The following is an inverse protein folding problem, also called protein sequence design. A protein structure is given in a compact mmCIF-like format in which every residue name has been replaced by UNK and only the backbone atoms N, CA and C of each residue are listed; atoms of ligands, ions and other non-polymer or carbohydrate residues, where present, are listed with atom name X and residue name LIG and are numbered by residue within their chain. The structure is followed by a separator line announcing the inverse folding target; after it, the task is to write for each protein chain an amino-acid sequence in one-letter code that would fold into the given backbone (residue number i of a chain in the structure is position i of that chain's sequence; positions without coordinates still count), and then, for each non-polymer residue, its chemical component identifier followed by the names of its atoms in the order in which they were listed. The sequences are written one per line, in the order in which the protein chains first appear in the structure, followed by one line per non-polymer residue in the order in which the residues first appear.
data_IF_627494399516
#
_entry.id   IF_627494399516
#
_cell.length_a   1.000
_cell.length_b   1.000
_cell.length_c   1.000
_cell.angle_alpha   90.00
_cell.angle_beta   90.00
_cell.angle_gamma   90.00
#
_symmetry.space_group_name_H-M   'P 1'
#
loop_
_entity.id
_entity.type
_entity.pdbx_description
1 polymer ?
#
# COMPACT_ATOMS: atom_id res chain seq x y z
N UNK A 1 -17.74 -10.03 -29.92
CA UNK A 1 -17.33 -9.08 -29.42
C UNK A 1 -16.10 -8.74 -28.53
N UNK A 2 -15.27 -8.34 -28.38
CA UNK A 2 -14.25 -8.41 -27.79
C UNK A 2 -14.49 -7.20 -26.55
N UNK A 3 -15.42 -7.71 -25.36
CA UNK A 3 -15.70 -6.96 -24.11
C UNK A 3 -14.66 -6.40 -23.59
N UNK A 4 -13.81 -5.12 -24.21
CA UNK A 4 -12.80 -4.61 -23.40
C UNK A 4 -12.67 -4.39 -22.17
N UNK A 5 -12.26 -5.11 -21.33
CA UNK A 5 -12.15 -4.82 -19.51
C UNK A 5 -11.99 -3.63 -19.45
N UNK A 6 -12.64 -2.66 -18.26
CA UNK A 6 -12.42 -1.43 -18.29
C UNK A 6 -11.13 -1.31 -17.28
N UNK A 7 -10.64 -2.54 -16.54
CA UNK A 7 -9.31 -2.72 -15.45
C UNK A 7 -9.02 -3.64 -16.38
N UNK A 8 -7.89 -3.87 -16.77
CA UNK A 8 -6.87 -4.89 -17.07
C UNK A 8 -6.33 -5.70 -15.43
N UNK A 9 -5.51 -4.61 -15.18
CA UNK A 9 -5.27 -5.28 -13.97
C UNK A 9 -5.54 -4.88 -12.39
N UNK A 10 -5.87 -5.29 -11.59
CA UNK A 10 -6.74 -5.35 -10.50
C UNK A 10 -5.96 -5.65 -9.39
N UNK A 11 -5.55 -4.57 -7.87
CA UNK A 11 -5.41 -5.24 -6.86
C UNK A 11 -6.23 -5.25 -5.95
N UNK A 12 -6.27 -6.59 -5.18
CA UNK A 12 -7.64 -6.69 -4.60
C UNK A 12 -7.06 -6.68 -2.91
N UNK A 13 -7.19 -5.71 -2.17
CA UNK A 13 -7.08 -5.77 -0.59
C UNK A 13 -8.00 -6.46 0.27
N UNK A 14 -7.53 -7.77 0.63
CA UNK A 14 -8.81 -8.48 1.80
C UNK A 14 -8.12 -7.93 3.16
N UNK A 15 -9.40 -6.82 4.24
CA UNK A 15 -8.96 -6.60 5.55
C UNK A 15 -9.33 -7.52 6.15
N UNK A 16 -8.37 -8.13 7.86
CA UNK A 16 -8.66 -9.11 8.69
C UNK A 16 -9.93 -9.08 8.93
N UNK A 17 -10.54 -7.67 9.28
CA UNK A 17 -11.99 -7.89 9.75
C UNK A 17 -13.05 -8.31 8.51
N UNK A 18 -12.69 -8.26 7.18
CA UNK A 18 -13.40 -8.70 6.46
C UNK A 18 -12.73 -10.63 6.55
N UNK A 19 -12.41 -11.27 6.96
CA UNK A 19 -11.75 -12.23 6.78
C UNK A 19 -11.65 -13.06 8.37
N UNK A 20 -12.26 -12.68 9.21
CA UNK A 20 -12.60 -13.02 10.13
C UNK A 20 -14.20 -12.54 10.69
N UNK A 21 -14.97 -13.85 12.09
CA UNK A 21 -15.95 -13.66 12.10
C UNK A 21 -15.57 -12.45 13.99
N UNK A 22 -16.74 -12.62 14.78
CA UNK A 22 -16.69 -11.58 15.38
C UNK A 22 -15.99 -12.25 16.60
N UNK A 23 -15.84 -13.42 16.90
CA UNK A 23 -15.22 -14.50 17.98
C UNK A 23 -13.35 -14.75 17.53
N UNK A 24 -13.42 -14.18 16.28
CA UNK A 24 -11.82 -14.28 16.13
C UNK A 24 -11.18 -15.34 14.92
N UNK A 25 -12.46 -15.84 14.61
CA UNK A 25 -11.85 -17.23 13.70
C UNK A 25 -12.12 -16.86 12.09
N UNK A 26 -11.48 -17.55 11.07
CA UNK A 26 -11.74 -17.13 10.06
C UNK A 26 -13.15 -17.29 9.56
N UNK A 27 -13.25 -16.76 8.77
CA UNK A 27 -14.81 -16.83 8.04
C UNK A 27 -14.81 -17.56 6.60
N UNK A 28 -14.48 -18.90 6.42
CA UNK A 28 -14.29 -19.46 5.77
C UNK A 28 -15.72 -19.06 4.33
N UNK A 29 -16.73 -18.64 4.83
CA UNK A 29 -17.88 -18.19 3.99
C UNK A 29 -17.79 -17.32 3.11
N UNK A 30 -17.12 -16.11 3.89
CA UNK A 30 -16.81 -15.11 3.50
C UNK A 30 -15.55 -15.07 2.62
N UNK A 31 -14.53 -15.76 2.73
CA UNK A 31 -13.48 -15.77 1.56
C UNK A 31 -13.62 -16.78 0.25
N UNK A 32 -14.83 -18.33 0.69
CA UNK A 32 -14.97 -18.31 -0.56
C UNK A 32 -15.80 -17.20 -1.47
N UNK A 33 -17.09 -16.60 -0.61
CA UNK A 33 -17.91 -15.92 -1.76
C UNK A 33 -16.66 -14.73 -2.30
N UNK A 34 -15.49 -13.82 -1.87
CA UNK A 34 -14.56 -13.68 -2.33
C UNK A 34 -13.70 -14.24 -3.66
N UNK A 35 -13.51 -15.28 -3.12
CA UNK A 35 -12.96 -15.80 -4.05
C UNK A 35 -13.38 -16.29 -5.44
N UNK A 36 -14.94 -16.95 -5.46
CA UNK A 36 -15.66 -16.92 -6.50
C UNK A 36 -15.89 -15.77 -7.27
N UNK A 37 -16.09 -14.52 -6.86
CA UNK A 37 -15.94 -12.94 -7.83
C UNK A 37 -14.42 -13.20 -8.19
N UNK A 38 -13.19 -13.27 -7.40
CA UNK A 38 -12.15 -12.65 -8.03
C UNK A 38 -11.93 -13.84 -9.17
N UNK A 39 -12.40 -15.32 -9.07
CA UNK A 39 -12.39 -16.20 -10.66
C UNK A 39 -12.74 -15.74 -10.98
N UNK A 40 -14.31 -15.21 -11.04
CA UNK A 40 -14.95 -14.68 -12.53
C UNK A 40 -14.32 -13.55 -12.84
N UNK A 41 -13.68 -12.61 -12.42
CA UNK A 41 -12.38 -11.83 -12.86
C UNK A 41 -11.83 -11.94 -13.49
N UNK A 42 -10.71 -13.12 -12.79
CA UNK A 42 -9.37 -13.58 -13.36
C UNK A 42 -10.11 -14.51 -15.28
N UNK A 43 -11.25 -15.07 -14.77
CA UNK A 43 -11.87 -15.95 -16.19
C UNK A 43 -11.97 -14.96 -17.06
N UNK A 44 -12.90 -13.53 -16.64
CA UNK A 44 -13.25 -12.50 -17.78
C UNK A 44 -11.65 -12.09 -18.44
N UNK A 45 -10.31 -12.30 -17.70
CA UNK A 45 -9.40 -12.03 -18.60
C UNK A 45 -8.72 -10.77 -17.68
N UNK A 46 -9.50 -10.65 -16.38
CA UNK A 46 -8.62 -9.44 -15.93
C UNK A 46 -6.88 -9.81 -14.87
N UNK A 47 -6.12 -8.91 -14.72
CA UNK A 47 -5.02 -9.88 -14.08
C UNK A 47 -4.89 -9.42 -12.59
N UNK A 48 -5.42 -10.21 -11.63
CA UNK A 48 -5.44 -9.33 -10.25
C UNK A 48 -4.28 -10.12 -9.36
N UNK A 49 -4.24 -9.40 -8.64
CA UNK A 49 -3.26 -9.33 -7.25
C UNK A 49 -3.76 -9.01 -5.90
N UNK A 50 -3.69 -10.06 -4.86
CA UNK A 50 -4.56 -10.06 -3.67
C UNK A 50 -2.92 -9.55 -2.54
N UNK A 51 -3.88 -8.39 -1.87
CA UNK A 51 -2.55 -8.23 -0.33
C UNK A 51 -4.00 -8.92 0.32
N UNK A 52 -3.73 -10.32 1.18
CA UNK A 52 -4.28 -10.36 2.02
C UNK A 52 -3.91 -10.62 3.26
N UNK A 53 -4.90 -10.24 4.50
CA UNK A 53 -4.70 -9.82 6.06
C UNK A 53 -4.76 -11.21 6.66
N UNK A 54 -5.14 -11.54 7.83
CA UNK A 54 -5.61 -12.76 8.49
C UNK A 54 -4.76 -13.77 9.09
N UNK A 55 -3.10 -13.97 8.32
CA UNK A 55 -2.69 -14.93 8.64
C UNK A 55 -2.26 -14.92 10.49
N UNK A 56 -2.12 -13.77 11.13
CA UNK A 56 -2.14 -13.61 12.85
C UNK A 56 -3.46 -14.37 13.40
N UNK A 57 -4.57 -13.91 12.83
CA UNK A 57 -5.93 -14.54 13.39
C UNK A 57 -6.12 -15.75 12.89
N UNK A 58 -5.63 -16.82 11.95
CA UNK A 58 -5.64 -18.03 11.47
C UNK A 58 -5.12 -18.98 12.35
N UNK A 59 -3.65 -18.41 12.70
CA UNK A 59 -2.59 -19.04 13.90
C UNK A 59 -2.68 -19.27 15.70
N UNK A 60 -3.43 -18.07 15.42
CA UNK A 60 -4.06 -17.54 17.12
C UNK A 60 -5.50 -18.84 17.47
N UNK A 61 -5.65 -18.93 16.32
CA UNK A 61 -7.04 -20.03 16.37
C UNK A 61 -6.84 -21.28 16.66
N UNK A 62 -5.21 -21.79 15.87
CA UNK A 62 -4.73 -22.92 16.12
C UNK A 62 -4.45 -23.40 17.39
N UNK A 63 -3.52 -21.66 17.60
CA UNK A 63 -2.78 -22.18 18.66
C UNK A 63 -3.58 -21.96 20.47
N UNK A 64 -4.62 -21.54 20.28
CA UNK A 64 -5.34 -21.53 21.66
C UNK A 64 -4.78 -21.62 22.62
N UNK A 65 -4.47 -23.19 22.85
CA UNK A 65 -3.90 -23.91 24.26
C UNK A 65 -2.22 -23.82 24.17
N UNK A 66 -1.64 -22.88 23.66
CA UNK A 66 -0.15 -22.80 23.62
C UNK A 66 0.51 -23.00 25.04
N UNK A 67 -0.21 -23.09 26.26
CA UNK A 67 0.66 -23.54 27.43
C UNK A 67 1.24 -22.62 28.40
N UNK A 68 1.84 -21.42 27.15
CA UNK A 68 2.87 -20.29 27.60
C UNK A 68 2.44 -19.12 27.33
N UNK A 69 2.73 -18.44 28.29
CA UNK A 69 2.64 -16.96 27.88
C UNK A 69 3.77 -16.08 27.25
N UNK A 70 3.32 -15.64 25.91
CA UNK A 70 4.49 -15.11 24.81
C UNK A 70 4.24 -13.56 25.31
N UNK A 71 5.04 -12.70 24.91
CA UNK A 71 4.84 -11.42 24.68
C UNK A 71 4.56 -11.25 23.27
N UNK A 72 4.26 -9.77 22.85
CA UNK A 72 3.49 -9.63 22.11
C UNK A 72 4.02 -9.98 20.69
N UNK A 73 5.24 -9.27 20.30
CA UNK A 73 6.12 -9.39 19.25
C UNK A 73 5.84 -10.95 18.69
N UNK A 74 6.42 -12.18 20.18
CA UNK A 74 6.81 -13.45 19.64
C UNK A 74 5.37 -14.04 19.51
N UNK A 75 4.27 -13.68 20.24
CA UNK A 75 3.24 -14.28 20.19
C UNK A 75 2.84 -14.11 18.40
N UNK A 76 2.91 -13.00 17.72
CA UNK A 76 2.72 -12.26 16.60
C UNK A 76 3.78 -13.18 15.54
N UNK A 77 4.48 -13.31 15.98
CA UNK A 77 5.68 -14.03 15.02
C UNK A 77 4.86 -15.61 15.01
N UNK A 78 4.57 -16.05 16.05
CA UNK A 78 4.23 -17.73 16.02
C UNK A 78 3.12 -18.10 15.26
N UNK A 79 1.92 -17.25 15.22
CA UNK A 79 0.40 -16.56 14.99
C UNK A 79 0.96 -16.67 13.47
N UNK A 80 1.64 -15.90 12.96
CA UNK A 80 1.58 -15.20 11.75
C UNK A 80 2.76 -17.06 11.12
N UNK A 81 3.64 -17.36 11.62
CA UNK A 81 4.00 -18.24 11.07
C UNK A 81 3.43 -19.53 10.61
N UNK A 82 2.35 -20.17 11.77
CA UNK A 82 1.53 -21.28 11.80
C UNK A 82 0.48 -20.63 10.72
N UNK A 83 -0.36 -19.28 11.05
CA UNK A 83 -1.44 -19.25 10.22
C UNK A 83 -1.32 -18.50 8.88
N UNK A 84 -0.01 -18.51 8.36
CA UNK A 84 -0.20 -17.98 7.21
C UNK A 84 0.45 -19.87 6.11
N UNK A 85 0.83 -20.47 6.30
CA UNK A 85 0.70 -21.69 6.07
C UNK A 85 -0.93 -22.36 5.54
N UNK A 86 -2.00 -22.19 6.86
CA UNK A 86 -2.93 -22.17 6.93
C UNK A 86 -4.12 -21.62 5.86
N UNK A 87 -3.38 -20.43 6.02
CA UNK A 87 -4.23 -19.15 5.18
C UNK A 87 -4.21 -19.28 3.77
N UNK A 88 -3.10 -19.26 3.11
CA UNK A 88 -2.13 -19.83 2.03
C UNK A 88 -2.49 -21.38 1.00
N UNK A 89 -3.13 -22.07 1.97
CA UNK A 89 -3.64 -23.47 1.89
C UNK A 89 -5.24 -23.12 1.73
N UNK A 90 -5.91 -22.46 1.90
CA UNK A 90 -7.39 -22.64 2.41
C UNK A 90 -7.17 -21.77 0.70
N UNK A 91 -6.69 -20.80 0.59
CA UNK A 91 -6.81 -20.21 -0.90
C UNK A 91 -6.52 -20.66 -1.86
N UNK A 92 -5.67 -21.79 -1.68
CA UNK A 92 -5.01 -22.63 -3.01
C UNK A 92 -6.32 -23.96 -3.28
N UNK A 93 -6.90 -24.13 -2.05
CA UNK A 93 -8.01 -25.07 -2.49
C UNK A 93 -9.26 -24.39 -2.86
N UNK A 94 -9.60 -23.42 -2.47
CA UNK A 94 -10.57 -22.64 -3.21
C UNK A 94 -10.67 -22.06 -4.66
N UNK A 95 -9.32 -21.54 -5.23
CA UNK A 95 -9.22 -21.40 -6.56
C UNK A 95 -8.81 -22.39 -7.17
N UNK A 96 -8.03 -23.72 -6.28
CA UNK A 96 -7.80 -25.06 -7.45
C UNK A 96 -9.76 -25.45 -7.38
N UNK A 97 -10.49 -25.26 -6.84
CA UNK A 97 -11.71 -25.57 -7.47
C UNK A 97 -12.29 -24.90 -9.00
N UNK A 98 -11.77 -23.69 -9.10
CA UNK A 98 -11.45 -23.07 -10.60
C UNK A 98 -10.63 -23.13 -11.57
N UNK A 99 -9.54 -24.11 -11.41
CA UNK A 99 -8.18 -24.44 -11.91
C UNK A 99 -7.49 -23.09 -12.10
N UNK A 100 -7.30 -22.43 -11.34
CA UNK A 100 -6.56 -21.35 -11.00
C UNK A 100 -5.41 -21.50 -10.08
N UNK A 101 -4.27 -21.03 -10.77
CA UNK A 101 -3.30 -21.51 -9.83
C UNK A 101 -2.93 -20.02 -9.07
N UNK A 102 -2.61 -20.28 -7.68
CA UNK A 102 -2.20 -19.21 -6.74
C UNK A 102 -0.57 -19.38 -6.29
N UNK A 103 -0.17 -18.26 -6.15
CA UNK A 103 1.54 -17.93 -5.51
C UNK A 103 1.32 -17.29 -4.35
N UNK A 104 1.89 -17.38 -3.24
CA UNK A 104 2.80 -16.60 -1.79
C UNK A 104 3.48 -15.71 -2.68
N UNK A 105 3.53 -14.39 -2.27
CA UNK A 105 4.43 -13.74 -2.02
C UNK A 105 5.03 -12.82 -0.45
N UNK A 106 5.73 -13.15 0.52
CA UNK A 106 5.35 -12.51 1.47
C UNK A 106 6.76 -11.40 1.55
N UNK A 107 6.68 -10.50 2.10
CA UNK A 107 7.29 -9.14 1.88
C UNK A 107 7.15 -8.32 3.36
N UNK A 108 8.53 -7.73 3.48
CA UNK A 108 8.62 -6.83 4.60
C UNK A 108 9.07 -5.73 4.12
N UNK A 109 8.59 -4.77 5.24
CA UNK A 109 8.99 -3.32 4.58
C UNK A 109 10.43 -2.97 3.88
N UNK A 110 11.36 -3.69 4.46
CA UNK A 110 12.91 -3.33 4.48
C UNK A 110 13.11 -4.16 2.95
N UNK A 111 12.56 -5.13 2.87
CA UNK A 111 12.51 -5.63 1.76
C UNK A 111 12.27 -5.28 0.49
N UNK A 112 11.66 -3.96 0.27
CA UNK A 112 11.32 -3.11 -0.62
C UNK A 112 11.45 -1.70 -0.80
N UNK A 113 13.18 -1.74 0.15
CA UNK A 113 13.46 -0.44 0.59
C UNK A 113 14.31 -0.46 -0.49
N UNK A 114 15.31 -0.97 -0.99
CA UNK A 114 16.38 -1.14 -2.29
C UNK A 114 15.36 -1.09 -3.30
N UNK A 115 15.90 -0.45 -4.47
CA UNK A 115 15.55 -0.24 -6.19
C UNK A 115 15.44 -1.52 -6.42
N UNK A 116 17.04 -2.29 -6.48
CA UNK A 116 16.90 -3.99 -6.83
C UNK A 116 15.76 -4.67 -6.21
N UNK A 117 15.44 -4.81 -5.02
CA UNK A 117 14.48 -5.80 -4.13
C UNK A 117 13.29 -5.74 -4.68
N UNK A 118 12.53 -4.20 -4.81
CA UNK A 118 11.52 -3.64 -5.31
C UNK A 118 11.54 -4.21 -6.70
N UNK A 119 12.21 -4.08 -7.60
CA UNK A 119 12.18 -5.13 -8.74
C UNK A 119 11.99 -5.84 -9.15
N UNK A 120 13.09 -6.75 -8.20
CA UNK A 120 12.97 -8.40 -8.09
C UNK A 120 11.78 -8.96 -8.20
N UNK A 121 10.79 -8.10 -6.86
CA UNK A 121 9.47 -8.52 -6.35
C UNK A 121 8.70 -8.12 -7.70
N UNK A 122 9.00 -7.47 -8.03
CA UNK A 122 7.99 -6.21 -9.17
C UNK A 122 7.91 -7.75 -10.41
N UNK A 123 9.20 -8.02 -10.75
CA UNK A 123 9.65 -8.80 -11.99
C UNK A 123 8.99 -10.76 -11.66
N UNK A 124 8.63 -10.84 -10.29
CA UNK A 124 8.05 -12.15 -9.68
C UNK A 124 6.59 -12.37 -10.16
N UNK A 125 6.10 -10.49 -9.46
CA UNK A 125 4.67 -10.84 -9.88
C UNK A 125 4.28 -10.39 -11.56
N UNK A 126 5.29 -10.29 -12.20
CA UNK A 126 4.46 -9.74 -13.43
C UNK A 126 4.96 -10.96 -14.65
N UNK A 127 5.91 -11.85 -13.77
CA UNK A 127 6.05 -13.43 -14.37
C UNK A 127 4.62 -14.35 -14.26
N UNK A 128 4.24 -14.27 -12.91
CA UNK A 128 3.46 -14.56 -11.99
C UNK A 128 2.15 -14.17 -12.96
N UNK A 129 1.80 -13.22 -13.46
CA UNK A 129 0.31 -12.64 -14.00
C UNK A 129 0.45 -13.32 -15.54
N UNK A 130 1.79 -13.21 -16.34
CA UNK A 130 1.91 -13.63 -17.36
C UNK A 130 1.77 -15.15 -17.81
N UNK A 131 2.17 -16.11 -16.55
CA UNK A 131 1.34 -17.31 -16.02
C UNK A 131 0.42 -17.36 -16.24
N UNK A 132 -0.75 -16.56 -15.82
CA UNK A 132 -2.03 -16.29 -15.07
C UNK A 132 -2.17 -16.87 -14.10
N UNK A 133 -1.21 -16.90 -12.91
CA UNK A 133 -0.91 -17.32 -11.12
C UNK A 133 -1.25 -15.84 -11.05
N UNK A 134 -2.34 -16.29 -9.75
CA UNK A 134 -3.29 -14.93 -8.89
C UNK A 134 -1.39 -14.67 -8.09
N UNK A 135 -0.97 -13.78 -7.95
CA UNK A 135 0.35 -13.43 -6.63
C UNK A 135 -1.26 -12.98 -5.21
N UNK A 136 -0.93 -13.71 -3.80
CA UNK A 136 -1.67 -13.18 -2.85
C UNK A 136 -0.31 -12.96 -2.04
N UNK A 137 -0.23 -11.58 -1.45
CA UNK A 137 0.66 -10.92 -1.23
C UNK A 137 0.94 -10.61 0.27
N UNK A 138 1.66 -11.03 1.55
CA UNK A 138 1.27 -10.48 2.92
C UNK A 138 2.47 -10.21 3.28
N UNK A 139 2.03 -9.15 4.13
CA UNK A 139 3.80 -9.03 5.29
C UNK A 139 4.18 -9.99 5.90
N UNK A 140 5.61 -10.22 6.37
CA UNK A 140 6.19 -11.12 6.29
C UNK A 140 6.32 -10.98 7.83
N UNK A 141 5.17 -11.47 8.61
CA UNK A 141 5.11 -10.87 10.13
C UNK A 141 5.88 -12.08 10.92
N UNK A 142 6.46 -13.23 10.44
CA UNK A 142 7.13 -13.87 11.44
C UNK A 142 8.78 -13.40 11.22
N UNK A 143 9.10 -12.46 10.63
CA UNK A 143 10.21 -12.43 10.60
C UNK A 143 10.19 -10.57 11.03
N UNK A 144 9.43 -9.75 10.55
CA UNK A 144 8.91 -8.24 10.74
C UNK A 144 9.31 -7.91 12.33
N UNK A 145 10.27 -6.97 12.36
CA UNK A 145 10.46 -6.26 13.80
C UNK A 145 9.46 -4.89 13.93
N UNK A 146 8.87 -4.34 14.85
CA UNK A 146 8.27 -3.66 15.26
C UNK A 146 8.62 -2.23 14.60
N UNK A 147 9.57 -2.16 14.55
CA UNK A 147 10.35 -0.83 13.54
C UNK A 147 9.96 -0.79 12.21
N UNK A 148 10.15 -1.78 11.49
CA UNK A 148 10.06 -2.19 10.03
C UNK A 148 9.02 -2.80 9.44
N UNK A 149 7.66 -2.54 10.26
CA UNK A 149 6.49 -3.37 9.97
C UNK A 149 6.17 -2.22 8.90
N UNK A 150 5.07 -3.21 8.22
CA UNK A 150 3.94 -1.77 7.89
C UNK A 150 2.96 -1.26 8.47
N UNK A 151 2.33 -0.13 8.54
CA UNK A 151 1.63 0.28 9.30
C UNK A 151 0.04 -0.80 9.43
N UNK A 152 0.16 -1.14 8.12
CA UNK A 152 -1.20 -2.05 7.99
C UNK A 152 -0.64 -2.78 6.53
N UNK A 153 -1.89 -3.68 6.15
CA UNK A 153 -1.85 -4.18 4.27
C UNK A 153 -2.52 -3.39 3.84
N UNK A 154 -3.38 -2.12 3.87
CA UNK A 154 -3.43 -1.04 3.48
C UNK A 154 -2.56 -0.22 2.49
N UNK A 155 -1.49 -0.15 3.37
CA UNK A 155 -0.12 0.90 3.06
C UNK A 155 0.60 -0.57 2.01
N UNK A 156 0.80 -1.70 2.23
CA UNK A 156 1.10 -2.44 1.49
C UNK A 156 0.24 -2.60 -0.16
N UNK A 157 -0.72 -2.83 0.11
CA UNK A 157 -1.85 -2.84 -1.18
C UNK A 157 -1.56 -1.41 -1.98
N UNK A 158 -1.74 -0.09 -1.46
CA UNK A 158 -1.15 1.19 -2.20
C UNK A 158 0.33 0.61 -3.25
N UNK A 159 1.37 0.45 -2.17
CA UNK A 159 2.52 0.03 -2.82
C UNK A 159 2.67 -1.02 -3.80
N UNK A 160 1.88 -2.35 -3.31
CA UNK A 160 1.97 -3.29 -4.78
C UNK A 160 0.86 -2.38 -6.20
N UNK A 161 -0.16 -1.55 -6.05
CA UNK A 161 -0.66 -0.94 -6.79
C UNK A 161 0.27 -0.37 -7.78
N UNK A 162 0.96 0.50 -7.26
CA UNK A 162 1.80 1.62 -7.45
C UNK A 162 3.22 0.81 -8.31
N UNK A 163 3.46 -0.21 -7.98
CA UNK A 163 4.73 -1.13 -8.29
C UNK A 163 4.39 -1.90 -9.28
N UNK A 164 2.90 -2.28 -9.64
CA UNK A 164 2.38 -3.34 -10.80
C UNK A 164 1.61 -2.58 -11.38
N UNK A 165 1.91 -1.08 -11.64
CA UNK A 165 0.75 -0.19 -12.56
C UNK A 165 -0.57 -0.57 -12.12
N UNK A 166 -1.22 -0.54 -11.49
CA UNK A 166 -2.83 -1.35 -11.38
C UNK A 166 -3.29 -0.15 -12.23
N UNK A 167 -4.84 -0.75 -12.64
CA UNK A 167 -5.83 0.21 -13.16
C UNK A 167 -6.56 0.74 -12.19
N UNK A 168 -7.40 -0.38 -10.81
CA UNK A 168 -7.95 -0.28 -9.89
C UNK A 168 -7.36 -0.68 -8.69
N UNK A 169 -7.31 -0.33 -7.62
CA UNK A 169 -7.21 -0.84 -5.91
C UNK A 169 -8.46 -0.90 -5.17
N UNK A 170 -8.87 -1.97 -4.94
CA UNK A 170 -9.98 -2.18 -4.13
C UNK A 170 -9.58 -2.41 -2.61
N UNK A 171 -10.16 -1.51 -1.93
CA UNK A 171 -9.72 -1.69 -0.42
C UNK A 171 -10.88 -2.44 0.21
N UNK A 172 -11.18 -3.56 0.94
CA UNK A 172 -12.36 -4.12 1.30
C UNK A 172 -11.88 -3.99 2.50
N UNK A 173 -13.24 -3.34 3.24
CA UNK A 173 -13.32 -2.80 4.57
C UNK A 173 -14.77 -3.75 4.95
N UNK A 174 -15.01 -3.41 6.59
CA UNK A 174 -16.27 -3.68 6.99
C UNK A 174 -17.04 -2.88 7.22
N UNK A 175 -17.24 -1.69 6.32
CA UNK A 175 -17.90 -0.75 6.55
C UNK A 175 -18.43 -0.38 5.03
N UNK A 176 -19.24 0.55 4.38
CA UNK A 176 -19.45 0.66 3.33
C UNK A 176 -18.68 1.41 2.13
N UNK A 177 -17.94 2.31 2.79
CA UNK A 177 -16.52 3.44 2.56
C UNK A 177 -16.91 4.36 3.44
N UNK A 178 -15.91 5.80 2.83
CA UNK A 178 -16.04 6.80 4.10
C UNK A 178 -17.44 7.67 4.26
N UNK A 179 -17.93 7.84 5.34
CA UNK A 179 -19.26 8.52 5.54
C UNK A 179 -19.13 9.83 5.86
N UNK A 180 -20.43 10.95 5.83
CA UNK A 180 -19.70 12.11 6.05
C UNK A 180 -20.04 12.41 7.77
N UNK A 181 -20.43 11.67 8.19
CA UNK A 181 -20.56 11.48 10.08
C UNK A 181 -20.24 10.31 10.48
N UNK A 182 -20.25 9.91 11.48
CA UNK A 182 -20.24 8.42 12.02
C UNK A 182 -21.45 7.59 11.43
N UNK A 183 -20.29 6.48 11.30
CA UNK A 183 -21.84 5.42 10.43
C UNK A 183 -22.54 4.82 10.90
N UNK A 184 -22.61 4.96 12.74
CA UNK A 184 -23.63 4.91 13.48
C UNK A 184 -24.52 5.92 13.41
N UNK A 185 -24.73 6.40 12.51
CA UNK A 185 -26.05 7.80 12.95
C UNK A 185 -26.73 7.26 11.08
N UNK A 186 -27.87 7.74 11.62
CA UNK A 186 -28.05 6.93 9.92
C UNK A 186 -28.37 7.89 9.12
N UNK A 187 -28.35 9.17 9.51
CA UNK A 187 -27.78 10.50 8.99
C UNK A 187 -26.81 10.60 8.18
N UNK A 188 -26.12 9.98 8.61
CA UNK A 188 -24.89 10.40 7.48
C UNK A 188 -24.93 9.38 6.63
N UNK A 189 -24.06 9.89 5.42
CA UNK A 189 -24.53 9.36 4.09
C UNK A 189 -22.64 8.97 3.98
N UNK A 190 -22.54 8.15 2.89
CA UNK A 190 -21.87 7.60 2.00
C UNK A 190 -21.01 8.57 0.90
N UNK A 191 -19.78 9.29 1.54
CA UNK A 191 -18.93 9.67 0.66
C UNK A 191 -18.55 9.22 -0.94
N UNK A 192 -19.45 8.99 -1.78
CA UNK A 192 -19.32 8.35 -2.88
C UNK A 192 -18.04 8.69 -4.31
N UNK A 193 -17.93 9.95 -4.11
CA UNK A 193 -16.87 10.14 -5.08
C UNK A 193 -15.78 11.39 -4.24
N UNK A 194 -14.54 11.12 -4.50
CA UNK A 194 -13.74 11.55 -4.17
C UNK A 194 -12.50 12.18 -5.12
N UNK A 195 -12.76 13.70 -5.65
CA UNK A 195 -11.71 14.20 -6.35
C UNK A 195 -10.55 14.50 -5.85
N UNK A 196 -9.48 14.31 -7.04
CA UNK A 196 -7.90 14.75 -6.54
C UNK A 196 -7.53 16.18 -5.70
N UNK A 197 -6.93 15.68 -4.45
CA UNK A 197 -6.54 16.90 -3.62
C UNK A 197 -7.61 17.61 -2.69
N UNK A 198 -8.44 16.10 -2.18
CA UNK A 198 -9.59 16.51 -1.58
C UNK A 198 -9.51 16.22 -0.13
N UNK A 199 -9.73 16.95 0.96
CA UNK A 199 -8.90 16.77 2.17
C UNK A 199 -10.56 15.81 3.16
N UNK A 200 -10.36 15.04 3.20
CA UNK A 200 -11.29 14.65 4.34
C UNK A 200 -11.38 14.26 5.40
N UNK A 201 -10.07 14.55 6.02
CA UNK A 201 -9.81 14.60 7.12
C UNK A 201 -10.88 14.86 8.80
N UNK A 202 -11.86 16.07 8.19
CA UNK A 202 -12.51 16.25 9.18
C UNK A 202 -13.78 15.27 9.28
N UNK A 203 -14.08 14.44 8.24
CA UNK A 203 -15.08 13.09 8.24
C UNK A 203 -14.24 11.78 9.02
N UNK A 204 -13.15 11.90 9.24
CA UNK A 204 -12.67 10.37 9.50
C UNK A 204 -12.29 10.28 11.02
N UNK A 205 -13.13 9.77 11.91
CA UNK A 205 -12.74 9.65 13.20
C UNK A 205 -11.32 9.00 13.62
N UNK A 206 -10.37 9.68 14.18
CA UNK A 206 -9.54 9.37 15.45
C UNK A 206 -9.43 7.82 15.58
N UNK A 207 -10.61 7.36 16.38
CA UNK A 207 -10.77 6.16 16.84
C UNK A 207 -9.78 4.99 16.31
N UNK A 208 -9.26 3.97 16.25
CA UNK A 208 -8.96 3.02 16.10
C UNK A 208 -9.71 1.43 15.95
N UNK A 209 -9.48 0.92 14.86
CA UNK A 209 -10.48 -0.27 14.46
C UNK A 209 -10.08 -1.59 15.90
N UNK A 210 -11.13 -1.67 16.20
CA UNK A 210 -10.77 -2.58 17.50
C UNK A 210 -10.17 -4.45 17.11
N UNK A 211 -9.73 -4.05 15.60
CA UNK A 211 -9.39 -5.98 15.21
C UNK A 211 -8.20 -5.74 13.83
N UNK A 212 -7.98 -4.68 14.02
CA UNK A 212 -6.41 -4.69 12.76
C UNK A 212 -6.03 -3.11 13.21
N UNK A 213 -4.73 -2.94 12.75
CA UNK A 213 -4.02 -1.83 12.79
C UNK A 213 -4.13 -0.88 12.16
N UNK A 214 -4.88 -0.91 10.75
CA UNK A 214 -5.34 0.64 9.81
C UNK A 214 -6.78 0.53 10.64
N UNK A 215 -6.70 1.75 10.77
CA UNK A 215 -7.91 2.47 10.82
C UNK A 215 -8.30 3.26 9.36
N UNK A 216 -9.74 4.35 9.41
CA UNK A 216 -9.75 4.91 8.13
C UNK A 216 -9.01 5.77 7.59
N UNK A 217 -8.08 6.40 8.78
CA UNK A 217 -7.57 7.29 8.29
C UNK A 217 -6.24 6.91 7.64
N UNK A 218 -5.58 5.19 7.86
CA UNK A 218 -4.59 5.14 6.64
C UNK A 218 -5.54 4.55 5.28
N UNK A 219 -6.40 3.68 5.47
CA UNK A 219 -7.54 3.80 4.08
C UNK A 219 -7.21 5.07 3.41
N UNK A 220 -7.88 6.45 3.74
CA UNK A 220 -8.17 7.09 3.33
C UNK A 220 -6.87 7.86 2.96
N UNK A 221 -5.55 7.37 3.64
CA UNK A 221 -4.48 8.51 3.15
C UNK A 221 -4.02 7.44 2.07
N UNK A 222 -4.13 6.02 2.14
CA UNK A 222 -3.11 5.15 1.16
C UNK A 222 -4.44 5.55 -0.05
N UNK A 223 -5.67 5.26 0.00
CA UNK A 223 -6.48 5.56 -1.13
C UNK A 223 -5.91 6.97 -2.28
N UNK A 224 -6.46 8.11 -1.16
CA UNK A 224 -5.96 9.37 -1.83
C UNK A 224 -4.70 9.55 -2.68
N UNK A 225 -3.45 9.09 -1.96
CA UNK A 225 -2.36 8.81 -2.52
C UNK A 225 -1.92 7.92 -4.13
N UNK A 226 -3.07 6.84 -3.59
CA UNK A 226 -2.90 5.37 -4.66
C UNK A 226 -3.38 6.32 -6.19
N UNK A 227 -4.38 7.04 -5.49
CA UNK A 227 -5.07 8.14 -6.69
C UNK A 227 -4.58 9.17 -7.15
N UNK A 228 -3.28 9.93 -6.57
CA UNK A 228 -3.20 11.02 -6.76
C UNK A 228 -2.06 10.33 -7.61
N UNK A 229 -1.27 8.99 -7.62
CA UNK A 229 -0.57 8.43 -8.59
C UNK A 229 -1.14 7.81 -9.86
N UNK A 230 -2.53 7.94 -9.58
CA UNK A 230 -3.31 7.58 -11.06
C UNK A 230 -3.52 6.37 -11.35
N UNK A 231 -4.32 6.01 -10.17
CA UNK A 231 -4.68 4.69 -10.21
C UNK A 231 -5.92 4.49 -9.49
N UNK A 232 -6.89 4.33 -10.05
CA UNK A 232 -8.23 4.68 -9.46
C UNK A 232 -8.46 3.66 -8.19
N UNK A 233 -8.88 4.22 -6.70
CA UNK A 233 -9.18 3.13 -6.02
C UNK A 233 -10.09 3.65 -5.15
N UNK A 234 -10.87 2.23 -4.63
CA UNK A 234 -12.26 2.25 -4.08
C UNK A 234 -12.20 1.22 -2.78
N UNK A 235 -12.44 2.13 -1.74
CA UNK A 235 -13.12 1.96 -0.17
C UNK A 235 -14.55 0.95 -0.72
N UNK A 236 -14.62 -0.09 -0.17
CA UNK A 236 -15.74 -0.98 0.22
C UNK A 236 -16.23 -1.94 1.26
N UNK A 237 -17.27 -2.49 1.45
CA UNK A 237 -17.47 -3.44 2.19
C UNK A 237 -17.67 -4.66 1.69
N UNK A 238 -16.57 -5.46 2.10
CA UNK A 238 -16.26 -6.83 1.82
C UNK A 238 -16.87 -7.79 2.09
N UNK A 239 -18.23 -7.21 3.18
CA UNK A 239 -18.98 -8.30 3.89
C UNK A 239 -20.21 -7.94 2.46
N UNK A 240 -20.22 -7.55 1.91
CA UNK A 240 -21.46 -7.47 0.76
C UNK A 240 -21.37 -8.94 -0.09
N UNK A 241 -22.52 -9.38 -0.64
CA UNK A 241 -22.18 -10.41 -1.70
C UNK A 241 -21.96 -9.68 -3.33
N UNK A 242 -21.13 -10.37 -4.07
CA UNK A 242 -21.11 -9.58 -5.22
C UNK A 242 -19.92 -8.15 -5.36
N UNK A 243 -19.61 -7.94 -4.34
CA UNK A 243 -18.99 -6.24 -4.46
C UNK A 243 -18.40 -6.71 -5.27
N UNK A 244 -17.33 -7.07 -5.58
CA UNK A 244 -16.31 -6.89 -6.22
C UNK A 244 -16.80 -6.63 -7.57
N UNK A 245 -17.11 -7.46 -8.14
CA UNK A 245 -18.47 -7.45 -9.60
C UNK A 245 -18.88 -6.69 -9.73
N UNK A 246 -19.82 -6.02 -8.96
CA UNK A 246 -20.57 -4.51 -8.76
C UNK A 246 -19.32 -3.40 -8.81
N UNK A 247 -18.21 -3.53 -8.34
CA UNK A 247 -17.55 -2.29 -8.56
C UNK A 247 -16.64 -2.50 -10.15
N UNK A 248 -16.33 -3.64 -10.46
CA UNK A 248 -15.77 -3.44 -11.50
C UNK A 248 -16.80 -3.19 -12.61
N UNK A 249 -18.11 -3.78 -12.43
CA UNK A 249 -18.78 -2.97 -13.86
C UNK A 249 -19.20 -1.61 -12.97
N UNK A 250 -19.30 -1.36 -12.20
CA UNK A 250 -20.17 0.32 -12.16
C UNK A 250 -19.85 0.40 -10.60
N UNK A 251 -18.78 1.30 -10.27
CA UNK A 251 -18.34 1.37 -9.18
C UNK A 251 -19.19 3.27 -8.70
N UNK A 252 -19.93 3.63 -9.37
CA UNK A 252 -20.76 4.51 -9.27
C UNK A 252 -22.05 4.16 -8.89
N UNK A 253 -22.66 2.91 -9.31
CA UNK A 253 -23.57 2.43 -8.43
C UNK A 253 -24.04 1.55 -7.51
N UNK A 254 -22.54 1.04 -7.04
CA UNK A 254 -22.28 0.25 -5.55
C UNK A 254 -21.98 1.25 -4.69
N UNK A 255 -22.76 1.04 -3.42
CA UNK A 255 -22.59 1.43 -2.24
C UNK A 255 -20.61 1.42 -1.70
N UNK A 256 -20.06 2.57 -2.37
CA UNK A 256 -18.13 2.51 -2.05
C UNK A 256 -17.96 3.95 -2.35
N UNK A 257 -16.65 4.09 -1.51
CA UNK A 257 -16.10 5.34 -1.73
C UNK A 257 -15.01 5.23 -2.76
N UNK A 258 -14.99 6.35 -4.06
CA UNK A 258 -14.33 6.27 -4.98
C UNK A 258 -13.26 7.53 -5.25
N UNK A 259 -12.01 6.89 -5.34
CA UNK A 259 -11.20 8.08 -5.79
C UNK A 259 -11.18 8.09 -6.78
N UNK A 260 -10.97 9.64 -7.87
CA UNK A 260 -10.48 9.32 -8.80
C UNK A 260 -9.33 9.19 -9.12
N UNK A 261 -8.82 8.88 -9.98
CA UNK A 261 -7.22 9.22 -10.50
C UNK A 261 -7.11 10.17 -11.19
N UNK A 262 -6.03 10.62 -10.52
CA UNK A 262 -5.00 12.16 -11.49
C UNK A 262 -4.80 11.72 -12.58
N UNK A 263 -5.23 12.80 -13.66
CA UNK A 263 -4.50 12.58 -14.99
C UNK A 263 -3.50 12.88 -15.43
N UNK A 264 -2.58 13.34 -14.18
CA UNK A 264 -1.45 13.68 -14.30
C UNK A 264 -0.61 12.70 -13.85
N UNK A 265 0.09 11.18 -13.80
CA UNK A 265 0.37 10.50 -13.22
C UNK A 265 1.92 11.11 -12.89
N UNK A 266 2.61 10.69 -11.50
CA UNK A 266 3.85 10.41 -11.65
C UNK A 266 4.76 9.32 -12.27
N UNK A 267 5.70 9.57 -12.48
CA UNK A 267 6.36 8.62 -13.37
C UNK A 267 6.61 6.81 -12.37
N UNK A 268 7.06 5.96 -12.85
CA UNK A 268 7.55 4.41 -11.73
C UNK A 268 7.98 5.32 -11.27
N UNK A 269 9.08 5.58 -11.37
CA UNK A 269 10.53 5.61 -10.38
C UNK A 269 10.00 6.87 -9.18
N UNK A 270 9.52 7.92 -9.67
CA UNK A 270 8.54 8.91 -8.07
C UNK A 270 7.40 8.39 -7.75
N UNK A 271 6.72 6.87 -8.06
CA UNK A 271 6.30 6.32 -7.58
C UNK A 271 6.72 5.23 -6.58
N UNK A 272 7.82 5.06 -7.02
CA UNK A 272 8.65 4.10 -6.10
C UNK A 272 9.13 5.08 -5.22
N UNK A 273 9.99 6.01 -5.38
CA UNK A 273 10.44 6.98 -3.97
C UNK A 273 9.22 7.33 -3.50
N UNK A 274 8.10 8.03 -3.67
CA UNK A 274 7.08 8.64 -2.76
C UNK A 274 6.66 7.25 -2.00
N UNK A 275 6.34 5.78 -2.55
CA UNK A 275 6.33 4.86 -1.48
C UNK A 275 7.16 4.94 -0.34
N UNK A 276 8.31 4.97 -0.90
CA UNK A 276 9.05 4.56 0.14
C UNK A 276 9.58 5.58 1.22
N UNK A 277 8.91 6.54 1.42
CA UNK A 277 8.85 7.48 3.10
C UNK A 277 9.71 6.68 4.13
N UNK A 278 8.85 5.67 4.50
CA UNK A 278 9.28 4.96 6.14
C UNK A 278 10.49 3.99 5.39
N UNK A 279 11.36 4.39 4.28
CA UNK A 279 12.61 3.83 4.19
C UNK A 279 13.78 4.35 4.49
N UNK A 280 13.19 6.04 4.40
CA UNK A 280 14.26 7.04 3.83
C UNK A 280 15.44 6.80 5.25
N UNK A 281 16.50 6.36 5.17
CA UNK A 281 17.63 6.03 6.05
C UNK A 281 18.62 7.74 6.56
N UNK A 282 18.25 9.13 5.90
CA UNK A 282 18.34 9.89 6.69
C UNK A 282 17.51 11.52 5.83
N UNK A 283 18.15 12.62 6.37
CA UNK A 283 17.71 13.72 5.24
C UNK A 283 18.36 14.93 5.03
N UNK A 284 18.05 15.28 3.68
CA UNK A 284 18.85 16.40 2.99
C UNK A 284 17.96 17.72 3.31
N UNK A 285 18.56 18.20 4.62
CA UNK A 285 17.95 19.85 4.77
C UNK A 285 18.34 20.75 3.90
N UNK A 286 17.41 21.60 3.34
CA UNK A 286 17.82 22.55 2.33
C UNK A 286 17.56 23.66 2.43
N UNK A 287 18.21 24.84 1.92
CA UNK A 287 17.63 26.41 2.16
C UNK A 287 16.27 26.73 1.33
N UNK A 288 15.78 27.69 1.36
CA UNK A 288 14.05 28.53 1.10
C UNK A 288 14.26 28.51 -0.39
N UNK A 289 15.50 29.11 -1.04
CA UNK A 289 15.90 29.07 -2.44
C UNK A 289 15.18 28.00 -3.32
N UNK A 290 16.08 26.90 -2.28
CA UNK A 290 16.16 25.45 -3.05
C UNK A 290 14.73 24.96 -2.84
N UNK A 291 13.83 25.30 -1.61
CA UNK A 291 12.56 24.62 -1.57
C UNK A 291 11.85 25.33 -2.78
N UNK A 292 11.78 26.98 -2.66
CA UNK A 292 10.90 27.53 -3.69
C UNK A 292 11.03 26.65 -4.89
N UNK A 293 12.46 26.56 -5.36
CA UNK A 293 12.79 25.83 -6.42
C UNK A 293 12.29 25.03 -7.11
N UNK A 294 11.86 23.46 -6.34
CA UNK A 294 11.69 22.32 -6.55
C UNK A 294 10.44 22.57 -6.32
N UNK A 295 9.23 23.28 -5.61
CA UNK A 295 8.57 23.63 -5.43
C UNK A 295 7.49 23.91 -7.19
N UNK A 296 8.10 25.12 -7.20
CA UNK A 296 7.48 25.61 -8.63
C UNK A 296 7.88 24.79 -10.09
N UNK A 297 9.05 24.51 -9.50
CA UNK A 297 8.95 23.62 -11.37
C UNK A 297 9.90 21.67 -10.92
N UNK A 298 8.87 21.12 -11.48
CA UNK A 298 9.26 19.71 -11.53
C UNK A 298 10.60 19.20 -11.79
N UNK A 299 11.18 19.70 -12.73
CA UNK A 299 12.68 19.91 -13.44
C UNK A 299 14.14 20.44 -12.93
N UNK A 300 13.74 20.65 -11.39
CA UNK A 300 14.80 21.03 -10.88
C UNK A 300 15.26 19.88 -9.92
N UNK A 301 16.64 19.55 -9.83
CA UNK A 301 17.72 18.83 -9.02
C UNK A 301 18.11 19.64 -7.40
N UNK A 302 18.26 18.70 -6.74
CA UNK A 302 18.82 18.92 -5.16
C UNK A 302 19.63 19.70 -5.23
N UNK A 303 20.81 20.54 -5.63
CA UNK A 303 21.96 21.13 -5.65
C UNK A 303 22.82 21.02 -4.17
N UNK A 304 24.21 20.90 -4.32
CA UNK A 304 25.06 21.12 -2.84
C UNK A 304 25.07 22.38 -2.47
N UNK A 305 24.69 23.46 -3.02
CA UNK A 305 24.45 24.83 -3.37
C UNK A 305 23.55 25.30 -2.01
N UNK A 306 21.97 24.41 -2.65
CA UNK A 306 21.20 24.29 -1.71
C UNK A 306 21.19 23.61 -0.55
N UNK A 307 21.96 23.02 -0.32
CA UNK A 307 21.99 22.00 1.11
C UNK A 307 22.35 22.99 2.34
N UNK A 308 22.10 22.52 3.29
CA UNK A 308 21.92 23.06 4.84
C UNK A 308 22.67 22.35 5.82
N UNK A 309 21.78 21.10 5.56
CA UNK A 309 22.44 20.48 6.46
C UNK A 309 22.13 18.51 6.06
N UNK A 310 22.90 17.84 6.15
CA UNK A 310 23.12 16.67 6.68
C UNK A 310 22.51 15.54 7.92
N UNK A 311 21.48 14.62 7.54
CA UNK A 311 21.44 14.43 8.47
C UNK A 311 21.04 12.62 8.85
N UNK A 312 21.55 11.85 9.05
CA UNK A 312 21.42 10.47 8.88
C UNK A 312 22.44 9.79 8.43
N UNK A 313 22.78 8.81 8.49
CA UNK A 313 23.54 8.14 8.02
C UNK A 313 23.09 6.84 6.51
N UNK A 314 23.26 7.51 5.74
CA UNK A 314 23.02 6.95 4.34
C UNK A 314 24.11 6.57 2.83
N UNK A 315 23.74 5.72 2.27
CA UNK A 315 24.37 5.06 1.23
C UNK A 315 23.93 5.86 0.20
N UNK A 316 24.75 5.93 -1.22
CA UNK A 316 24.64 6.38 -2.96
C UNK A 316 23.52 5.52 -3.07
N UNK A 317 22.42 5.95 -3.58
CA UNK A 317 20.83 5.37 -4.05
C UNK A 317 19.84 5.16 -2.91
N UNK A 318 20.14 5.61 -1.49
CA UNK A 318 19.55 5.78 -0.43
C UNK A 318 18.40 6.12 -0.43
N UNK A 319 16.97 6.14 0.13
CA UNK A 319 16.50 7.30 0.41
C UNK A 319 16.15 8.01 1.26
N UNK A 320 16.36 9.55 0.92
CA UNK A 320 16.31 10.35 2.04
C UNK A 320 15.18 11.27 2.10
N UNK A 321 14.84 12.09 3.33
CA UNK A 321 13.71 12.81 3.47
C UNK A 321 14.47 14.12 3.05
N UNK A 322 13.69 15.08 2.46
CA UNK A 322 13.87 16.18 2.12
C UNK A 322 13.05 17.45 3.29
N UNK A 323 14.20 18.25 3.85
CA UNK A 323 13.27 19.24 4.64
C UNK A 323 13.85 19.89 4.77
N UNK A 324 13.19 21.13 5.16
CA UNK A 324 13.31 22.76 4.89
C UNK A 324 13.99 23.04 6.10
N UNK A 325 14.63 24.13 6.63
CA UNK A 325 15.66 24.68 7.54
C UNK A 325 14.69 24.88 8.78
N UNK A 326 12.95 24.58 8.79
CA UNK A 326 12.14 24.72 9.53
C UNK A 326 11.42 23.36 9.83
N UNK A 327 12.13 22.43 9.68
CA UNK A 327 11.93 21.17 10.06
C UNK A 327 10.47 20.85 9.27
N UNK A 328 10.19 21.40 8.05
CA UNK A 328 8.88 20.79 7.46
C UNK A 328 9.68 19.48 6.47
N UNK A 329 9.18 18.27 6.08
CA UNK A 329 9.11 17.48 5.17
C UNK A 329 8.40 18.13 3.87
N UNK A 330 8.85 17.98 2.79
CA UNK A 330 8.71 18.49 1.91
C UNK A 330 8.71 17.54 0.41
N UNK A 331 9.66 16.57 0.72
CA UNK A 331 8.96 15.14 -0.24
C UNK A 331 10.39 14.44 -0.28
N UNK A 332 10.69 13.55 -0.31
CA UNK A 332 11.92 12.27 -0.87
C UNK A 332 12.06 11.80 -2.02
N UNK A 333 13.64 11.61 -2.16
CA UNK A 333 14.80 11.50 -2.78
C UNK A 333 15.16 10.39 -2.76
N UNK A 334 16.20 10.17 -3.89
CA UNK A 334 17.20 8.95 -3.99
C UNK A 334 18.46 9.75 -3.71
N UNK A 335 19.09 9.34 -3.50
CA UNK A 335 20.65 10.03 -2.88
C UNK A 335 21.80 9.72 -4.20
N UNK A 336 22.27 10.65 -4.84
CA UNK A 336 23.21 10.55 -5.87
C UNK A 336 24.66 10.21 -5.12
N UNK A 337 25.30 10.53 -3.85
CA UNK A 337 26.27 9.79 -2.86
C UNK A 337 25.67 9.88 -1.37
N UNK A 338 26.73 9.29 -0.66
CA UNK A 338 26.53 9.19 0.46
C UNK A 338 26.73 10.22 1.25
N UNK A 339 26.11 10.33 3.05
CA UNK A 339 26.27 11.18 3.38
C UNK A 339 27.24 12.07 3.72
N UNK A 340 28.44 11.59 3.67
CA UNK A 340 29.70 11.94 4.20
C UNK A 340 29.64 12.95 2.67
N UNK A 341 29.89 12.98 1.57
CA UNK A 341 29.81 13.41 0.75
C UNK A 341 29.36 14.39 0.28
N UNK A 342 27.64 14.31 0.79
CA UNK A 342 26.83 15.14 0.51
C UNK A 342 27.08 16.37 1.94
N UNK A 343 27.45 16.32 3.08
CA UNK A 343 28.07 16.61 4.36
C UNK A 343 29.29 17.39 3.82
N UNK A 344 30.62 17.04 2.94
CA UNK A 344 31.68 18.01 2.75
C UNK A 344 31.56 18.79 1.29
N UNK A 345 29.98 18.68 0.66
CA UNK A 345 29.78 19.47 -0.60
C UNK A 345 29.03 20.12 -0.32
N UNK A 346 28.04 20.54 0.91
CA UNK A 346 26.82 21.16 1.17
C UNK A 346 27.48 22.64 1.19
N UNK A 347 26.73 23.34 0.40
CA UNK A 347 27.16 24.76 -0.09
C UNK A 347 27.95 24.92 -1.19
N UNK A 348 28.52 24.08 -1.52
CA UNK A 348 29.52 24.36 -2.50
C UNK A 348 28.34 24.68 -4.61
N UNK A 349 28.89 25.06 -5.15
CA UNK A 349 28.33 25.53 -5.99
C UNK A 349 29.61 24.63 -7.79
N UNK A 350 28.47 24.79 -8.65
CA UNK A 350 29.27 24.02 -9.78
C UNK A 350 29.25 22.46 -9.75
N UNK A 351 29.07 21.66 -8.53
CA UNK A 351 28.89 20.23 -8.43
C UNK A 351 27.48 18.96 -8.95
N UNK A 352 27.96 17.63 -8.82
CA UNK A 352 26.58 17.09 -9.46
C UNK A 352 25.69 17.82 -8.37
N UNK A 353 24.79 17.26 -9.09
CA UNK A 353 23.39 16.96 -7.75
C UNK A 353 23.37 15.94 -6.56
N UNK A 354 23.09 16.22 -5.35
CA UNK A 354 23.05 15.66 -4.36
C UNK A 354 21.26 14.76 -4.29
N UNK A 355 20.16 15.18 -4.91
CA UNK A 355 19.02 14.60 -5.85
C UNK A 355 18.87 14.88 -7.12
N UNK A 356 18.95 14.05 -7.92
CA UNK A 356 18.26 14.23 -9.38
C UNK A 356 17.36 14.29 -9.62
N UNK A 357 16.33 15.74 -10.40
CA UNK A 357 14.93 15.74 -10.74
C UNK A 357 14.26 14.17 -11.31
N UNK A 358 15.08 13.48 -11.80
CA UNK A 358 14.10 12.66 -12.21
C UNK A 358 13.37 11.40 -10.70
N UNK A 359 14.91 11.43 -9.64
CA UNK A 359 14.69 10.49 -8.63
C UNK A 359 14.44 11.24 -7.12
N UNK A 360 13.25 12.82 -7.54
CA UNK A 360 12.69 13.34 -6.46
C UNK A 360 11.41 13.43 -6.74
N UNK A 361 10.66 13.24 -5.88
CA UNK A 361 9.62 13.47 -5.43
C UNK A 361 9.39 14.36 -4.19
N UNK A 362 8.30 15.60 -4.57
CA UNK A 362 7.61 16.94 -4.06
C UNK A 362 6.49 16.81 -3.46
N UNK A 363 5.87 16.54 -2.31
CA UNK A 363 4.22 16.16 -1.97
C UNK A 363 3.29 17.59 -2.44
#
# INVERSE_FOLDING_TARGET
MHNTLRYKRIVVKIGSNVLTRDNGTPDTTRISALVDQIAALHAAGAEIIMVSSGAVASGRGLLRNLGRRLDEVSARQIYSAVGQVRLIDRYYDLFGEYGIVCGQILTTKESLSTRRDYLNQRNCMETMLSCRVIPIVNENDAISVTELMFTDNDELSGLVAAMMDADLLIILSNIDGIYDGSPADPTSRIIRRVEPHTDLTRYIDTKRSSAGRGGMITKNRVAARTAAEGIETVIANGRRDGILTAIVASADETPCTRFVPSATPSSTIKRWIASSEGFAKGAIVINEGAAEAVARNKGVSILPVGVVAVEGAFEKDDIVRIVTADGRQIGLGRAACDSAAAERNKGSRGLKPVIHYDYLYIE
#
